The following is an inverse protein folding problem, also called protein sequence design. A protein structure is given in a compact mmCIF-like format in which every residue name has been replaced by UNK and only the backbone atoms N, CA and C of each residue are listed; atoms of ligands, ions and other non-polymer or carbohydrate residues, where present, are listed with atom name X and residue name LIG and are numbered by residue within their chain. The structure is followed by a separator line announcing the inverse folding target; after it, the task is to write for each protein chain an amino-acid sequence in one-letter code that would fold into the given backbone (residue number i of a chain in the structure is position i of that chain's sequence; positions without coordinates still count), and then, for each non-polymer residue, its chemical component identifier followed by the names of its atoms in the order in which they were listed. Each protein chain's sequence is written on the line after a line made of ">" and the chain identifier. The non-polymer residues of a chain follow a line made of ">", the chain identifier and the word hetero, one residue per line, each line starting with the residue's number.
data_IF_956484131298
#
_entry.id   IF_956484131298
#
_cell.length_a   1.000
_cell.length_b   1.000
_cell.length_c   1.000
_cell.angle_alpha   90.00
_cell.angle_beta   90.00
_cell.angle_gamma   90.00
#
_symmetry.space_group_name_H-M   'P 1'
#
loop_
_entity.id
_entity.type
_entity.pdbx_description
1 polymer ?
#
# COMPACT_ATOMS: atom_id res chain seq x y z
N UNK A 1 -6.91 8.72 7.00
CA UNK A 1 -5.39 10.07 7.00
C UNK A 1 -5.66 11.26 7.91
N UNK A 2 -6.88 11.54 8.01
CA UNK A 2 -7.13 12.81 8.89
C UNK A 2 -6.39 12.69 10.26
N UNK A 3 -6.75 11.01 11.10
CA UNK A 3 -6.15 10.54 12.90
C UNK A 3 -4.85 11.21 12.54
N UNK A 4 -4.18 10.72 11.63
CA UNK A 4 -2.42 10.51 11.65
C UNK A 4 -1.88 12.19 11.37
N UNK A 5 -3.20 13.16 11.02
CA UNK A 5 -2.18 14.35 10.55
C UNK A 5 -2.47 15.14 11.84
N UNK A 6 -3.86 14.93 12.32
CA UNK A 6 -3.72 15.13 13.85
C UNK A 6 -3.13 14.71 14.87
N UNK A 7 -2.71 13.86 14.88
CA UNK A 7 -1.74 13.02 15.69
C UNK A 7 -0.37 13.80 15.99
N UNK A 8 0.03 13.68 17.22
CA UNK A 8 1.05 14.06 17.89
C UNK A 8 2.18 14.71 16.77
N UNK A 9 2.89 13.10 16.58
CA UNK A 9 3.53 12.89 15.45
C UNK A 9 3.21 13.75 13.44
N UNK A 10 1.69 13.78 13.33
CA UNK A 10 1.25 14.22 12.42
C UNK A 10 2.45 14.91 11.28
N UNK A 11 3.03 15.95 12.26
CA UNK A 11 4.10 16.94 11.60
C UNK A 11 5.53 15.95 10.85
N UNK A 12 5.47 14.74 11.01
CA UNK A 12 6.97 14.45 10.81
C UNK A 12 6.79 13.98 9.53
N UNK A 13 5.70 13.37 8.96
CA UNK A 13 5.56 13.29 7.43
C UNK A 13 5.56 14.26 6.00
N UNK A 14 5.83 13.84 5.26
CA UNK A 14 5.78 14.89 4.36
C UNK A 14 4.61 15.15 3.60
N UNK A 15 3.56 16.62 3.74
CA UNK A 15 2.13 16.13 3.10
C UNK A 15 2.30 15.54 1.89
N UNK A 16 2.89 15.75 0.57
CA UNK A 16 3.30 15.03 -0.35
C UNK A 16 2.96 13.62 -0.58
N UNK A 17 3.50 13.23 0.72
CA UNK A 17 3.52 11.46 0.20
C UNK A 17 2.62 10.87 1.34
N UNK A 18 1.69 11.65 1.62
CA UNK A 18 -0.11 10.89 1.61
C UNK A 18 -0.91 11.03 0.60
N UNK A 19 -1.01 9.64 -0.05
CA UNK A 19 -1.79 9.47 -1.48
C UNK A 19 -3.30 8.72 -0.68
N UNK A 20 -4.46 9.11 -1.34
CA UNK A 20 -5.66 8.69 -0.72
C UNK A 20 -6.65 8.90 -2.30
N UNK A 21 -7.46 7.58 -1.91
CA UNK A 21 -8.53 7.99 -3.05
C UNK A 21 -9.83 7.81 -2.43
N UNK A 22 -10.79 8.79 -3.21
CA UNK A 22 -12.31 9.41 -2.77
C UNK A 22 -13.26 7.55 -2.58
N UNK A 23 -12.80 6.47 -3.17
CA UNK A 23 -13.47 5.32 -3.25
C UNK A 23 -12.34 4.17 -2.35
N UNK A 24 -13.14 3.30 -1.46
CA UNK A 24 -12.21 2.08 -0.86
C UNK A 24 -13.07 1.14 -1.83
N UNK A 25 -11.78 -0.01 -1.68
CA UNK A 25 -11.75 -1.13 -2.00
C UNK A 25 -12.97 -2.18 -1.64
N UNK A 26 -14.36 -2.11 0.00
CA UNK A 26 -15.24 -2.69 -0.23
C UNK A 26 -14.62 -4.36 0.34
N UNK A 27 -13.27 -4.01 0.68
CA UNK A 27 -13.11 -5.59 1.62
C UNK A 27 -13.33 -6.79 -0.39
N UNK A 28 -13.25 -5.94 -1.17
CA UNK A 28 -13.13 -6.86 -2.75
C UNK A 28 -11.51 -6.24 -3.40
N UNK A 29 -10.93 -7.62 -3.63
CA UNK A 29 -9.59 -8.43 -3.63
C UNK A 29 -9.11 -7.35 -5.24
N UNK A 30 -10.65 -7.81 -6.09
CA UNK A 30 -10.39 -7.64 -7.85
C UNK A 30 -10.59 -6.18 -7.70
N UNK A 31 -11.64 -5.31 -6.75
CA UNK A 31 -11.79 -3.51 -6.88
C UNK A 31 -10.25 -3.09 -6.41
N UNK A 32 -9.98 -3.50 -5.87
CA UNK A 32 -8.52 -3.18 -5.24
C UNK A 32 -7.10 -3.71 -6.04
N UNK A 33 -7.55 -4.35 -7.07
CA UNK A 33 -6.03 -4.45 -7.63
C UNK A 33 -6.52 -3.52 -8.98
N UNK A 34 -7.56 -4.33 -9.80
CA UNK A 34 -8.14 -4.71 -10.82
C UNK A 34 -8.90 -3.18 -11.66
N UNK A 35 -9.32 -1.88 -10.62
CA UNK A 35 -10.01 -0.97 -10.35
C UNK A 35 -9.68 0.01 -9.97
N UNK A 36 -10.15 0.03 -8.79
CA UNK A 36 -9.65 1.58 -7.60
C UNK A 36 -8.25 1.62 -7.32
N UNK A 37 -7.58 0.40 -7.44
CA UNK A 37 -6.11 0.30 -6.45
C UNK A 37 -5.42 0.68 -8.16
N UNK A 38 -5.54 0.21 -9.05
CA UNK A 38 -4.98 0.62 -10.52
C UNK A 38 -4.65 2.37 -11.06
N UNK A 39 -6.36 2.86 -10.56
CA UNK A 39 -6.29 5.06 -10.86
C UNK A 39 -5.35 4.76 -9.87
N UNK A 40 -4.80 4.65 -8.31
CA UNK A 40 -4.03 5.24 -7.71
C UNK A 40 -2.99 4.64 -7.66
N UNK A 41 -2.63 3.48 -8.28
CA UNK A 41 -0.89 2.91 -8.38
C UNK A 41 0.08 3.97 -8.99
N UNK A 42 -0.60 4.92 -10.28
CA UNK A 42 0.23 5.09 -10.61
C UNK A 42 0.94 6.66 -10.36
N UNK A 43 0.34 7.05 -9.39
CA UNK A 43 0.29 7.97 -8.52
C UNK A 43 1.27 7.77 -7.58
N UNK A 44 0.92 6.86 -6.75
CA UNK A 44 2.22 5.82 -5.46
C UNK A 44 3.57 5.65 -6.09
N UNK A 45 3.51 5.29 -7.47
CA UNK A 45 4.86 4.90 -8.67
C UNK A 45 5.61 6.55 -8.34
N UNK A 46 4.51 7.04 -9.20
CA UNK A 46 5.68 8.28 -9.11
C UNK A 46 6.50 9.03 -7.58
N UNK A 47 5.85 9.14 -6.63
CA UNK A 47 6.02 9.58 -5.32
C UNK A 47 7.29 8.32 -4.84
N UNK A 48 7.37 7.55 -5.17
CA UNK A 48 8.19 5.86 -4.72
C UNK A 48 9.26 6.45 -5.77
N UNK A 49 9.06 6.80 -6.68
CA UNK A 49 10.63 7.49 -7.57
C UNK A 49 11.00 8.36 -7.38
N UNK A 50 10.33 9.87 -6.93
CA UNK A 50 10.62 10.86 -6.71
C UNK A 50 11.62 10.71 -4.97
N UNK A 51 11.16 9.94 -4.22
CA UNK A 51 11.96 9.09 -3.06
C UNK A 51 12.95 8.51 -3.07
N UNK A 52 12.83 7.44 -3.84
CA UNK A 52 13.94 6.37 -4.69
C UNK A 52 15.34 7.61 -4.60
N UNK A 53 14.73 8.32 -5.56
CA UNK A 53 15.90 9.51 -6.24
C UNK A 53 16.48 10.63 -5.39
N UNK A 54 15.98 10.72 -4.38
CA UNK A 54 16.32 11.28 -3.02
C UNK A 54 17.34 10.33 -2.73
N UNK A 55 17.92 9.01 -2.30
CA UNK A 55 18.47 8.34 -1.91
C UNK A 55 19.91 7.86 -2.96
N UNK A 56 21.13 8.11 -2.24
CA UNK A 56 22.22 7.97 -2.95
C UNK A 56 22.48 6.65 -3.01
N UNK A 57 21.80 5.02 -2.83
CA UNK A 57 21.87 4.14 -2.74
C UNK A 57 20.54 3.42 -2.16
N UNK A 58 19.38 3.07 -2.80
CA UNK A 58 18.43 2.43 -2.45
C UNK A 58 18.62 0.44 -2.14
N UNK A 59 18.49 0.46 -0.72
CA UNK A 59 18.70 -1.28 -0.22
C UNK A 59 17.71 -2.18 -0.68
N UNK A 60 16.04 -1.72 -0.88
CA UNK A 60 14.75 -1.75 -0.70
C UNK A 60 13.80 -1.26 -0.40
N UNK A 61 12.63 -2.05 -0.04
CA UNK A 61 11.34 -1.48 0.25
C UNK A 61 10.81 -2.50 0.95
N UNK A 62 9.73 -1.89 2.10
CA UNK A 62 9.18 -2.34 3.15
C UNK A 62 7.66 -2.58 3.05
N UNK A 63 7.00 -2.98 2.77
CA UNK A 63 5.63 -3.07 2.40
C UNK A 63 4.74 -3.47 3.83
N UNK A 64 3.94 -2.77 4.21
CA UNK A 64 3.23 -2.92 5.36
C UNK A 64 1.54 -3.09 4.59
N UNK A 65 0.45 -4.04 5.07
CA UNK A 65 -0.43 -4.51 4.20
C UNK A 65 -1.16 -5.75 4.88
N UNK A 66 -2.48 -5.45 5.09
CA UNK A 66 -3.07 -6.53 5.26
C UNK A 66 -3.98 -7.38 4.12
N UNK A 67 -3.66 -9.04 4.34
CA UNK A 67 -3.92 -9.71 3.45
C UNK A 67 -5.61 -10.25 3.43
N UNK A 68 -6.18 -9.58 4.54
CA UNK A 68 -7.64 -10.00 4.74
C UNK A 68 -8.85 -8.82 3.47
N UNK A 69 -8.09 -7.40 3.81
CA UNK A 69 -8.87 -6.29 3.28
C UNK A 69 -8.79 -5.97 2.07
N UNK A 70 -10.06 -5.61 1.32
CA UNK A 70 -9.49 -5.65 -0.25
C UNK A 70 -8.45 -4.42 -0.96
N UNK A 71 -8.23 -3.67 -0.01
CA UNK A 71 -7.21 -2.54 -0.66
C UNK A 71 -5.89 -2.71 0.14
N UNK A 72 -5.68 -3.45 1.27
CA UNK A 72 -4.21 -3.80 1.69
C UNK A 72 -3.59 -5.11 0.60
N UNK A 73 -4.87 -6.23 0.27
CA UNK A 73 -4.80 -7.72 -0.45
C UNK A 73 -4.05 -6.87 -2.16
N UNK A 74 -5.87 -5.93 -2.57
CA UNK A 74 -5.55 -5.96 -3.76
C UNK A 74 -4.53 -5.01 -4.68
N UNK A 75 -4.55 -3.73 -3.97
CA UNK A 75 -3.34 -2.24 -3.93
C UNK A 75 -1.86 -3.24 -3.61
N UNK A 76 -2.37 -3.68 -2.54
CA UNK A 76 -0.59 -3.92 -2.21
C UNK A 76 0.24 -4.93 -2.79
N UNK A 77 -0.57 -6.17 -3.50
CA UNK A 77 -0.52 -6.73 -4.74
C UNK A 77 0.35 -6.35 -5.66
N UNK A 78 -0.44 -4.97 -6.48
CA UNK A 78 -0.44 -4.05 -7.47
C UNK A 78 0.93 -3.61 -7.45
N UNK A 79 0.92 -2.94 -6.18
CA UNK A 79 2.26 -2.58 -5.66
C UNK A 79 3.58 -2.90 -5.75
N UNK A 80 3.33 -4.04 -4.87
CA UNK A 80 4.65 -5.49 -5.18
C UNK A 80 5.36 -5.45 -7.10
N UNK A 81 4.29 -5.84 -7.48
CA UNK A 81 4.69 -6.30 -8.74
C UNK A 81 4.40 -5.05 -9.68
N UNK A 82 4.91 -3.82 -9.65
CA UNK A 82 5.01 -2.72 -10.24
C UNK A 82 6.61 -2.41 -9.83
N UNK A 83 6.78 -2.65 -8.09
CA UNK A 83 8.08 -2.50 -7.94
C UNK A 83 9.02 -3.26 -8.38
N UNK A 84 8.41 -4.25 -8.31
CA UNK A 84 9.48 -5.30 -8.24
C UNK A 84 9.86 -5.27 -10.41
N UNK A 85 9.30 -4.68 -10.51
CA UNK A 85 9.11 -4.48 -12.20
C UNK A 85 10.05 -3.29 -12.61
N UNK A 86 10.19 -2.19 -11.86
CA UNK A 86 10.73 -1.02 -11.74
C UNK A 86 12.33 -1.07 -11.31
N UNK A 87 12.36 -2.57 -9.91
CA UNK A 87 13.34 -2.05 -9.26
C UNK A 87 14.05 -3.36 -8.99
N UNK A 88 14.00 -4.81 -10.16
CA UNK A 88 14.30 -5.80 -10.16
C UNK A 88 15.37 -6.12 -8.99
N UNK A 89 16.38 -5.73 -8.89
CA UNK A 89 17.37 -6.18 -8.13
C UNK A 89 17.45 -5.72 -6.58
N UNK A 90 16.07 -5.14 -6.07
CA UNK A 90 15.97 -4.43 -4.38
C UNK A 90 15.64 -5.46 -3.69
N UNK A 91 16.03 -5.13 -2.40
CA UNK A 91 15.16 -6.07 -1.91
C UNK A 91 13.64 -5.50 -1.58
N UNK A 92 12.71 -6.89 -1.11
CA UNK A 92 11.40 -6.54 -1.49
C UNK A 92 10.85 -7.18 0.39
N UNK A 93 10.67 -6.61 1.65
CA UNK A 93 9.98 -6.98 2.60
C UNK A 93 8.69 -6.75 2.49
N UNK A 94 7.95 -8.25 2.77
CA UNK A 94 6.41 -7.83 2.85
C UNK A 94 6.03 -8.10 4.58
N UNK A 95 5.40 -6.81 5.58
CA UNK A 95 4.98 -7.18 6.45
C UNK A 95 3.19 -7.54 6.32
N UNK A 96 3.07 -8.45 6.47
CA UNK A 96 1.40 -8.97 6.31
C UNK A 96 0.90 -9.22 7.21
N UNK A 97 -0.44 -8.61 7.57
CA UNK A 97 -1.63 -9.05 8.62
C UNK A 97 -2.03 -9.85 8.23
N UNK A 98 -2.01 -11.17 9.08
CA UNK A 98 -2.77 -12.51 8.62
C UNK A 98 -4.04 -12.49 9.36
N UNK A 99 -5.26 -12.90 8.86
CA UNK A 99 -6.47 -12.65 9.46
C UNK A 99 -6.44 -13.56 10.50
N UNK A 100 -7.42 -13.55 11.84
CA UNK A 100 -7.70 -14.32 12.65
C UNK A 100 -9.24 -14.58 12.76
N UNK A 101 -10.03 -15.87 12.68
CA UNK A 101 -11.11 -16.05 12.96
C UNK A 101 -12.20 -15.11 14.24
N UNK A 102 -10.99 -14.72 15.05
CA UNK A 102 -11.65 -14.16 16.58
C UNK A 102 -11.47 -12.82 16.49
N UNK A 103 -11.28 -12.17 15.54
CA UNK A 103 -10.88 -10.72 15.41
C UNK A 103 -11.39 -10.25 13.78
N UNK A 104 -11.81 -11.26 12.97
CA UNK A 104 -12.31 -11.12 12.13
C UNK A 104 -13.87 -10.56 11.41
N UNK A 105 -14.04 -9.55 10.81
CA UNK A 105 -15.07 -8.43 10.47
C UNK A 105 -15.63 -9.16 9.09
N UNK A 106 -14.84 -9.68 8.63
CA UNK A 106 -15.13 -10.01 7.17
C UNK A 106 -15.05 -11.41 6.32
N UNK A 107 -16.57 -11.62 5.91
CA UNK A 107 -17.10 -13.12 5.81
C UNK A 107 -15.89 -13.36 4.75
N UNK A 108 -15.04 -12.33 3.89
CA UNK A 108 -14.54 -13.38 2.62
C UNK A 108 -13.19 -13.18 2.73
N UNK A 109 -12.25 -13.06 3.85
CA UNK A 109 -10.83 -12.92 4.33
C UNK A 109 -10.65 -14.34 3.59
N UNK A 110 -10.83 -15.88 3.55
CA UNK A 110 -10.22 -17.08 2.99
C UNK A 110 -10.39 -16.74 1.53
N UNK A 111 -10.59 -15.68 0.93
CA UNK A 111 -10.54 -15.98 -0.31
C UNK A 111 -9.49 -14.78 -0.83
#
# INVERSE_FOLDING_TARGET
>A
MDSIRASPYGNLFRPDNFIFGQSGAGNNWAKGHYTEGAELVENVMDVVRKEAEGCDCLQGFQLTHSLGGGTGSGMGTLLISKIREEYPDRIMSSFSIFPSPKVSDTVVEPY
#
